data_IF_639486418821
#
_entry.id   IF_639486418821
#
_cell.length_a   1.000
_cell.length_b   1.000
_cell.length_c   1.000
_cell.angle_alpha   90.00
_cell.angle_beta   90.00
_cell.angle_gamma   90.00
#
_symmetry.space_group_name_H-M   'P 1'
#
loop_
_entity.id
_entity.type
_entity.pdbx_description
1 polymer ?
#
# COMPACT_ATOMS: atom_id res chain seq x y z
N UNK A 1 29.86 19.68 -26.26
CA UNK A 1 28.61 20.60 -25.88
C UNK A 1 27.55 20.24 -24.94
N UNK A 2 26.78 19.44 -25.95
CA UNK A 2 25.99 18.82 -25.20
C UNK A 2 25.81 18.43 -23.49
N UNK A 3 26.60 17.44 -23.92
CA UNK A 3 27.11 16.45 -22.35
C UNK A 3 27.75 17.52 -21.10
N UNK A 4 28.37 18.59 -21.21
CA UNK A 4 28.77 19.06 -20.24
C UNK A 4 27.92 20.02 -19.36
N UNK A 5 27.01 20.65 -20.43
CA UNK A 5 25.87 21.13 -19.78
C UNK A 5 25.03 20.75 -19.03
N UNK A 6 24.75 19.13 -19.61
CA UNK A 6 23.66 18.17 -18.94
C UNK A 6 24.44 18.23 -17.31
N UNK A 7 25.49 17.76 -17.20
CA UNK A 7 26.46 17.17 -16.34
C UNK A 7 26.27 18.31 -15.54
N UNK A 8 26.43 19.97 -15.62
CA UNK A 8 26.34 20.90 -14.87
C UNK A 8 25.17 21.30 -14.32
N UNK A 9 24.12 21.02 -15.18
CA UNK A 9 22.73 21.35 -14.39
C UNK A 9 22.47 19.59 -13.80
N UNK A 10 22.84 18.73 -13.38
CA UNK A 10 22.22 17.71 -12.58
C UNK A 10 23.38 18.07 -11.28
N UNK A 11 24.78 18.38 -11.22
CA UNK A 11 25.56 18.93 -10.29
C UNK A 11 24.40 20.02 -9.64
N UNK A 12 24.10 21.06 -10.44
CA UNK A 12 23.16 22.39 -9.67
C UNK A 12 22.19 21.67 -8.98
N UNK A 13 21.17 20.81 -9.98
CA UNK A 13 19.84 20.24 -9.21
C UNK A 13 20.52 19.12 -8.10
N UNK A 14 21.19 18.48 -7.53
CA UNK A 14 21.58 17.89 -6.81
C UNK A 14 21.91 18.99 -5.74
N UNK A 15 22.92 19.87 -5.91
CA UNK A 15 23.02 20.66 -4.57
C UNK A 15 22.10 21.25 -4.13
N UNK A 16 20.92 21.77 -5.09
CA UNK A 16 19.41 22.42 -4.51
C UNK A 16 19.00 21.28 -3.43
N UNK A 17 19.07 20.27 -4.11
CA UNK A 17 18.58 19.32 -3.14
C UNK A 17 19.31 18.50 -2.08
N UNK A 18 20.41 19.16 -1.86
CA UNK A 18 21.63 18.80 -1.13
C UNK A 18 20.49 19.33 1.05
N UNK A 19 20.70 18.57 1.44
CA UNK A 19 20.42 19.78 3.19
C UNK A 19 21.55 20.12 3.75
N UNK A 20 21.28 20.95 4.67
CA UNK A 20 22.59 21.97 4.86
C UNK A 20 23.60 21.02 5.89
N UNK A 21 22.85 19.64 6.65
CA UNK A 21 23.90 19.19 7.21
C UNK A 21 25.05 17.90 6.29
N UNK A 22 24.34 18.04 5.06
CA UNK A 22 25.32 17.53 3.68
C UNK A 22 24.65 16.13 3.28
N UNK A 23 23.84 15.56 3.88
CA UNK A 23 22.62 14.37 3.22
C UNK A 23 21.42 14.45 1.82
N UNK A 24 20.87 13.87 1.58
CA UNK A 24 20.09 13.37 0.55
C UNK A 24 18.60 13.05 0.88
N UNK A 25 17.65 13.61 1.05
CA UNK A 25 16.46 12.84 1.78
C UNK A 25 15.36 12.81 0.01
N UNK A 26 15.35 11.60 -0.27
CA UNK A 26 14.20 11.94 -1.33
C UNK A 26 13.36 10.73 -0.80
N UNK A 27 12.05 10.76 -1.21
CA UNK A 27 10.70 9.84 -1.44
C UNK A 27 10.91 8.63 -1.59
N UNK A 28 11.10 7.76 -1.07
CA UNK A 28 11.30 6.14 -1.48
C UNK A 28 9.50 5.85 -1.75
N UNK A 29 9.36 5.68 -2.69
CA UNK A 29 8.53 4.86 -3.13
C UNK A 29 7.86 3.36 -3.18
N UNK A 30 7.05 2.75 -2.66
CA UNK A 30 6.97 1.26 -2.77
C UNK A 30 5.44 1.06 -3.44
N UNK A 31 4.52 0.40 -2.86
CA UNK A 31 3.70 -0.04 -2.68
C UNK A 31 2.72 0.11 -1.40
N UNK A 32 0.88 0.24 -1.76
CA UNK A 32 -0.41 0.83 -0.99
C UNK A 32 0.09 0.11 0.59
N UNK A 33 0.32 -1.36 0.82
CA UNK A 33 0.78 -1.99 1.85
C UNK A 33 1.40 -1.52 3.31
N UNK A 34 2.58 -0.61 2.69
CA UNK A 34 3.00 0.64 3.81
C UNK A 34 1.93 1.03 4.51
N UNK A 35 0.80 2.01 4.20
CA UNK A 35 -0.61 2.56 4.29
C UNK A 35 -1.34 1.30 4.97
N UNK A 36 -1.43 0.98 4.41
CA UNK A 36 -2.61 -0.57 4.40
C UNK A 36 -2.22 -1.59 6.33
N UNK A 37 -1.10 -1.67 6.43
CA UNK A 37 -0.56 -2.19 7.51
C UNK A 37 -0.32 -1.06 8.61
N UNK A 38 0.08 -0.10 8.39
CA UNK A 38 -0.10 1.18 9.66
C UNK A 38 -1.42 1.40 9.59
N UNK A 39 -2.67 1.17 8.83
CA UNK A 39 -3.64 1.41 9.26
C UNK A 39 -4.32 0.14 10.12
N UNK A 40 -3.94 -0.91 9.74
CA UNK A 40 -4.36 -2.29 10.24
C UNK A 40 -3.38 -2.51 11.74
N UNK A 41 -2.85 -1.58 11.53
CA UNK A 41 -2.02 -1.63 13.18
C UNK A 41 -2.74 -0.87 14.08
N UNK A 42 -3.06 0.26 13.38
CA UNK A 42 -3.71 1.24 14.54
C UNK A 42 -4.95 0.81 14.84
N UNK A 43 -6.11 0.00 13.77
CA UNK A 43 -7.11 -0.55 14.16
C UNK A 43 -6.74 -1.69 15.10
N UNK A 44 -6.06 -2.57 15.08
CA UNK A 44 -6.20 -3.46 16.06
C UNK A 44 -5.30 -3.04 17.70
N UNK A 45 -4.38 -1.80 17.60
CA UNK A 45 -4.16 -1.46 18.98
C UNK A 45 -4.92 -0.74 19.56
N UNK A 46 -6.33 -0.43 18.50
CA UNK A 46 -7.00 0.89 19.22
C UNK A 46 -6.85 2.49 19.42
N UNK A 47 -5.75 2.66 18.21
CA UNK A 47 -5.13 3.79 18.12
C UNK A 47 -5.57 4.48 17.25
N UNK A 48 -6.17 6.15 17.90
CA UNK A 48 -6.66 6.69 16.81
C UNK A 48 -5.78 7.90 16.46
N UNK A 49 -5.13 7.41 14.80
CA UNK A 49 -4.10 8.60 14.49
C UNK A 49 -4.84 9.17 13.81
N UNK A 50 -4.06 10.49 14.05
CA UNK A 50 -5.05 11.86 12.56
C UNK A 50 -4.57 11.23 10.96
N UNK A 51 -3.34 10.50 10.93
CA UNK A 51 -3.28 10.22 9.62
C UNK A 51 -3.53 8.85 8.75
N UNK A 52 -4.65 8.43 9.66
CA UNK A 52 -5.99 7.29 9.17
C UNK A 52 -6.30 7.69 7.84
N UNK A 53 -6.91 8.84 7.61
CA UNK A 53 -7.78 9.83 6.84
C UNK A 53 -7.12 9.71 5.41
N UNK A 54 -5.55 10.52 5.47
CA UNK A 54 -4.86 10.64 4.62
C UNK A 54 -4.15 9.58 3.81
N UNK A 55 -4.21 8.46 4.98
CA UNK A 55 -3.28 7.16 4.29
C UNK A 55 -4.57 6.27 3.66
N UNK A 56 -5.64 6.31 3.84
CA UNK A 56 -7.07 5.43 3.27
C UNK A 56 -6.98 5.87 2.16
N UNK A 57 -7.48 7.48 1.90
CA UNK A 57 -7.18 8.30 0.42
C UNK A 57 -5.85 7.78 -0.60
N UNK A 58 -4.88 7.98 0.23
CA UNK A 58 -3.70 7.46 -0.41
C UNK A 58 -4.06 6.27 -1.02
N UNK A 59 -4.40 5.09 -0.24
CA UNK A 59 -4.68 3.98 -0.87
C UNK A 59 -5.55 3.93 -2.02
N UNK A 60 -7.20 4.51 -1.56
CA UNK A 60 -7.74 4.93 -2.65
C UNK A 60 -7.45 5.35 -4.20
N UNK A 61 -6.01 5.96 -4.06
CA UNK A 61 -5.87 7.40 -5.42
C UNK A 61 -4.26 5.95 -5.90
N UNK A 62 -4.46 5.02 -5.72
CA UNK A 62 -3.65 4.00 -6.09
C UNK A 62 -4.16 2.97 -6.71
N UNK A 63 -5.57 2.83 -6.51
CA UNK A 63 -6.25 1.92 -7.01
C UNK A 63 -6.49 1.63 -8.54
N UNK A 64 -6.14 0.49 -8.98
CA UNK A 64 -6.43 0.09 -10.42
C UNK A 64 -7.53 0.60 -11.21
N UNK A 65 -8.07 0.26 -12.50
CA UNK A 65 -9.36 0.58 -12.78
C UNK A 65 -10.05 -1.21 -12.98
N UNK A 66 -9.61 -1.96 -12.62
CA UNK A 66 -10.22 -3.32 -12.45
C UNK A 66 -10.00 -3.73 -10.81
N UNK A 67 -9.86 -2.72 -9.80
CA UNK A 67 -10.32 -2.41 -8.74
C UNK A 67 -9.45 -3.08 -7.91
N UNK A 68 -8.16 -3.49 -8.02
CA UNK A 68 -7.03 -4.11 -7.68
C UNK A 68 -5.80 -3.01 -7.59
N UNK A 69 -4.83 -3.65 -6.76
CA UNK A 69 -3.68 -2.64 -6.35
C UNK A 69 -2.10 -3.56 -6.40
N UNK A 70 -1.59 -3.02 -7.33
CA UNK A 70 -0.22 -3.47 -7.28
C UNK A 70 0.64 -3.56 -6.47
N UNK A 71 1.77 -4.86 -6.39
CA UNK A 71 3.19 -4.42 -5.36
C UNK A 71 4.29 -4.21 -5.40
N UNK A 72 4.34 -2.96 -7.15
CA UNK A 72 5.51 -2.46 -7.45
C UNK A 72 4.74 -1.51 -8.47
N UNK A 73 5.60 -0.36 -8.51
CA UNK A 73 5.03 0.75 -9.87
C UNK A 73 5.00 0.19 -11.20
N UNK A 74 3.83 0.67 -11.62
CA UNK A 74 3.69 0.09 -13.20
C UNK A 74 3.87 -1.80 -13.48
N UNK A 75 3.60 -2.39 -12.24
CA UNK A 75 2.80 -3.65 -12.49
C UNK A 75 2.13 -4.26 -13.71
N UNK A 76 2.57 -5.01 -14.77
CA UNK A 76 1.20 -5.28 -15.48
C UNK A 76 -0.05 -5.87 -15.11
N UNK A 77 -0.22 -6.33 -13.88
CA UNK A 77 -1.56 -7.03 -13.12
C UNK A 77 -1.44 -5.86 -11.85
N UNK A 78 -2.82 -6.22 -10.80
CA UNK A 78 -2.59 -6.23 -9.60
C UNK A 78 -1.99 -8.01 -8.93
N UNK A 79 -1.77 -7.07 -7.55
CA UNK A 79 -1.48 -7.75 -6.71
C UNK A 79 -2.62 -8.66 -5.51
N UNK A 80 -2.50 -10.40 -5.58
CA UNK A 80 -3.54 -10.88 -4.51
C UNK A 80 -3.25 -10.57 -2.92
N UNK A 81 -2.21 -10.14 -2.51
CA UNK A 81 -2.02 -9.93 -1.21
C UNK A 81 -1.99 -8.21 -0.76
N UNK A 82 -1.68 -7.80 -1.72
CA UNK A 82 -1.39 -6.22 -1.47
C UNK A 82 -3.63 -5.23 -1.70
N UNK A 83 -4.17 -5.80 -2.66
CA UNK A 83 -5.44 -5.76 -3.00
C UNK A 83 -6.19 -6.50 -1.37
N UNK A 84 -5.81 -7.35 -1.13
CA UNK A 84 -6.83 -7.92 -0.09
C UNK A 84 -5.83 -6.94 1.71
N UNK A 85 -4.94 -6.62 1.45
CA UNK A 85 -4.41 -5.94 2.73
C UNK A 85 -5.13 -4.34 2.58
N UNK A 86 -5.16 -3.42 1.16
CA UNK A 86 -6.15 -2.58 1.21
C UNK A 86 -7.80 -2.50 0.95
N UNK A 87 -7.61 -3.40 0.69
CA UNK A 87 -9.72 -3.89 1.51
C UNK A 87 -9.63 -4.09 2.34
N UNK A 88 -9.24 -4.82 3.55
CA UNK A 88 -8.79 -4.87 4.62
C UNK A 88 -8.51 -3.90 5.87
N UNK A 89 -7.76 -2.80 4.80
CA UNK A 89 -7.71 -1.81 5.48
C UNK A 89 -8.69 -0.63 5.77
N UNK A 90 -9.20 -0.38 4.47
CA UNK A 90 -10.03 0.06 4.28
C UNK A 90 -11.70 -0.14 5.04
N UNK A 91 -11.46 -1.01 4.94
CA UNK A 91 -12.83 -1.73 5.89
C UNK A 91 -12.74 -1.40 7.45
N UNK A 92 -11.36 -1.55 7.65
CA UNK A 92 -10.92 -1.45 9.32
C UNK A 92 -11.41 0.50 9.67
N UNK A 93 -11.13 0.75 8.57
CA UNK A 93 -11.24 2.43 8.62
C UNK A 93 -12.91 3.15 8.76
N UNK A 94 -13.79 2.22 8.22
CA UNK A 94 -15.08 2.53 8.20
C UNK A 94 -15.46 2.35 7.12
N UNK A 95 -15.02 2.10 5.90
CA UNK A 95 -15.88 2.33 4.18
C UNK A 95 -16.09 0.77 4.13
N UNK A 96 -17.50 1.28 3.60
CA UNK A 96 -18.80 0.72 3.59
C UNK A 96 -18.00 -1.14 2.30
N UNK A 97 -18.87 -2.28 2.58
CA UNK A 97 -18.31 -3.28 2.23
C UNK A 97 -18.87 -2.66 0.16
N UNK A 98 -19.76 -2.59 0.37
CA UNK A 98 -20.48 -2.28 -1.00
C UNK A 98 -20.26 -0.49 -1.63
N UNK A 99 -19.47 0.03 -0.94
CA UNK A 99 -18.98 1.32 -1.71
C UNK A 99 -17.58 1.11 -3.10
N UNK A 100 -18.08 1.39 -4.07
CA UNK A 100 -17.79 1.30 -5.69
C UNK A 100 -16.30 0.55 -5.71
N UNK A 101 -15.39 1.56 -4.95
CA UNK A 101 -14.14 1.00 -4.99
C UNK A 101 -13.69 -0.28 -4.61
N UNK A 102 -14.35 -1.12 -2.92
CA UNK A 102 -14.26 -1.65 -2.58
C UNK A 102 -15.11 -3.33 -2.89
N UNK A 103 -16.50 -2.24 -3.41
CA UNK A 103 -17.48 -3.97 -4.07
C UNK A 103 -16.36 -4.51 -5.52
N UNK A 104 -15.84 -3.62 -6.53
CA UNK A 104 -14.05 -3.91 -7.71
C UNK A 104 -12.91 -4.63 -7.32
N UNK A 105 -12.80 -3.82 -5.41
CA UNK A 105 -12.01 -5.09 -5.38
C UNK A 105 -12.35 -6.56 -4.60
N UNK A 106 -13.41 -6.21 -4.09
CA UNK A 106 -13.83 -7.59 -3.30
C UNK A 106 -14.14 -8.79 -4.56
N UNK A 107 -14.43 -8.43 -5.85
CA UNK A 107 -14.96 -9.02 -6.88
C UNK A 107 -13.32 -9.57 -7.55
N UNK A 108 -12.82 -8.55 -7.86
CA UNK A 108 -10.84 -9.05 -8.60
C UNK A 108 -10.34 -9.97 -7.37
N UNK A 109 -10.84 -9.68 -5.93
CA UNK A 109 -10.51 -10.74 -4.88
C UNK A 109 -10.70 -12.32 -5.11
N UNK A 110 -11.88 -11.94 -5.33
CA UNK A 110 -12.78 -13.52 -5.55
C UNK A 110 -12.38 -14.43 -6.81
N UNK A 111 -12.03 -13.37 -7.65
CA UNK A 111 -11.65 -13.52 -9.00
C UNK A 111 -10.34 -14.74 -9.38
N UNK A 112 -9.55 -14.03 -8.35
CA UNK A 112 -8.20 -13.98 -8.29
C UNK A 112 -7.31 -15.33 -7.25
N UNK A 113 -8.58 -16.11 -6.50
CA UNK A 113 -8.40 -17.24 -5.46
C UNK A 113 -8.54 -16.92 -4.19
N UNK A 114 -9.27 -16.02 -4.15
CA UNK A 114 -8.86 -14.98 -2.57
C UNK A 114 -8.07 -15.16 -1.50
N UNK A 115 -8.66 -15.11 -0.29
CA UNK A 115 -7.58 -15.46 0.78
C UNK A 115 -6.56 -15.86 1.27
N UNK A 116 -6.81 -17.61 0.27
CA UNK A 116 -6.15 -18.75 0.25
C UNK A 116 -4.64 -18.79 -0.60
N UNK A 117 -4.76 -17.43 -1.74
CA UNK A 117 -3.68 -17.37 -2.38
C UNK A 117 -2.66 -16.24 -1.87
N UNK A 118 -2.82 -15.55 -0.54
CA UNK A 118 -1.81 -14.82 -0.05
C UNK A 118 -0.89 -15.18 0.39
N UNK A 119 0.18 -14.14 0.60
CA UNK A 119 1.55 -14.08 1.42
C UNK A 119 1.08 -14.43 2.77
N UNK A 120 2.36 -14.81 3.33
CA UNK A 120 2.02 -15.20 4.72
C UNK A 120 2.14 -13.72 5.60
N UNK A 121 2.57 -12.60 5.21
CA UNK A 121 2.05 -11.66 6.11
C UNK A 121 0.90 -11.08 6.10
N UNK A 122 -0.06 -11.52 4.74
CA UNK A 122 -1.51 -11.09 4.71
C UNK A 122 -2.14 -11.80 5.72
N UNK A 123 -2.12 -13.35 5.51
CA UNK A 123 -2.21 -14.13 7.03
C UNK A 123 -2.30 -13.70 7.88
N UNK A 124 -1.11 -13.32 8.77
CA UNK A 124 -0.84 -12.83 10.05
C UNK A 124 -1.66 -11.41 10.20
N UNK A 125 -1.77 -10.41 9.25
CA UNK A 125 -2.38 -9.49 9.25
C UNK A 125 -3.98 -9.98 9.83
N UNK A 126 -4.62 -10.73 8.62
CA UNK A 126 -6.03 -11.04 8.57
C UNK A 126 -6.23 -12.32 10.02
N UNK A 127 -5.19 -12.71 10.62
CA UNK A 127 -5.23 -13.37 11.64
C UNK A 127 -5.30 -12.35 12.62
N UNK A 128 -4.59 -11.61 12.84
CA UNK A 128 -4.87 -10.68 14.15
C UNK A 128 -6.22 -10.33 14.33
N UNK A 129 -7.14 -10.14 12.92
CA UNK A 129 -8.74 -9.62 13.38
C UNK A 129 -9.66 -10.47 13.49
N UNK A 130 -9.10 -11.72 13.30
CA UNK A 130 -9.82 -13.17 13.44
C UNK A 130 -10.18 -13.74 12.32
N UNK A 131 -9.55 -13.07 11.01
CA UNK A 131 -10.62 -13.16 9.87
C UNK A 131 -9.66 -14.44 9.32
N UNK A 132 -8.76 -14.85 9.75
CA UNK A 132 -7.97 -16.16 9.29
C UNK A 132 -7.30 -16.64 10.69
N UNK A 133 -7.43 -18.38 10.15
CA UNK A 133 -6.93 -18.65 11.84
C UNK A 133 -5.61 -19.14 11.63
N UNK A 134 -5.18 -18.67 13.04
CA UNK A 134 -4.06 -18.68 13.40
C UNK A 134 -2.57 -19.81 12.83
N UNK A 135 -3.68 -20.82 13.25
CA UNK A 135 -2.68 -22.54 12.67
C UNK A 135 -2.54 -22.67 11.41
N UNK A 136 -3.39 -21.64 10.67
CA UNK A 136 -2.91 -21.62 9.03
C UNK A 136 -2.12 -20.43 8.21
N UNK A 137 -1.13 -20.07 9.81
CA UNK A 137 -0.03 -19.12 9.27
C UNK A 137 1.32 -20.14 9.58
N UNK A 138 2.24 -19.95 8.55
CA UNK A 138 3.42 -20.56 9.12
C UNK A 138 3.92 -20.73 10.76
N UNK A 139 4.38 -21.71 11.23
CA UNK A 139 4.90 -21.95 12.58
C UNK A 139 6.45 -21.61 12.88
#
# INVERSE_FOLDING_TARGET
>A
MRLDEGIRAGLRYAGTTQDEAGWWCGLLRSNSTMEAEWILAMAFLGVDDAKLPGMAQAILAEQRADGSWENFRDAPAGDISTTVECYAALRAVGYAPDFEPLARAREWIFAHGGVARVRVFTKIWLALFGEWPWDGTPT
#
